data_IF_312262391677
#
_entry.id   IF_312262391677
#
_cell.length_a   1.000
_cell.length_b   1.000
_cell.length_c   1.000
_cell.angle_alpha   90.00
_cell.angle_beta   90.00
_cell.angle_gamma   90.00
#
_symmetry.space_group_name_H-M   'P 1'
#
loop_
_entity.id
_entity.type
_entity.pdbx_description
1 polymer ?
#
# COMPACT_ATOMS: atom_id res chain seq x y z
N UNK A 1 1.03 3.18 4.44
CA UNK A 1 -0.77 3.43 5.39
C UNK A 1 -0.58 4.59 4.78
N UNK A 2 -1.77 5.10 5.11
CA UNK A 2 -2.72 6.00 5.04
C UNK A 2 -3.86 6.07 5.94
N UNK A 3 -3.72 7.89 6.86
CA UNK A 3 -2.90 8.92 5.97
C UNK A 3 -1.20 8.73 7.19
N UNK A 4 -0.13 8.81 6.35
CA UNK A 4 0.73 8.82 6.59
C UNK A 4 1.29 9.87 7.80
N UNK A 5 0.61 9.50 8.63
CA UNK A 5 1.29 10.11 10.44
C UNK A 5 2.20 9.27 11.27
N UNK A 6 2.37 10.01 12.83
CA UNK A 6 3.04 9.02 13.29
C UNK A 6 2.19 8.67 14.34
N UNK A 7 0.72 8.31 14.27
CA UNK A 7 -0.12 7.77 14.63
C UNK A 7 -0.29 6.39 13.72
N UNK A 8 -1.20 5.23 14.29
CA UNK A 8 -1.62 4.21 13.38
C UNK A 8 -2.14 4.59 12.27
N UNK A 9 -1.74 4.54 10.94
CA UNK A 9 -2.77 4.42 9.82
C UNK A 9 -3.52 3.32 9.21
N UNK A 10 -4.37 3.57 8.14
CA UNK A 10 -4.70 2.47 7.51
C UNK A 10 -4.63 2.07 6.24
N UNK A 11 -4.46 0.79 5.80
CA UNK A 11 -4.06 0.24 4.94
C UNK A 11 -5.85 0.34 3.95
N UNK A 12 -5.74 0.74 2.80
CA UNK A 12 -7.14 1.03 1.68
C UNK A 12 -6.52 0.22 0.50
N UNK A 13 -7.53 -0.27 0.11
CA UNK A 13 -7.80 -1.10 -1.11
C UNK A 13 -9.10 -0.21 -1.86
N UNK A 14 -8.66 0.43 -3.07
CA UNK A 14 -10.22 1.06 -4.00
C UNK A 14 -9.98 0.19 -4.81
N UNK A 15 -11.42 -0.46 -5.27
CA UNK A 15 -11.67 -1.10 -7.00
C UNK A 15 -13.00 -0.48 -6.91
N UNK A 16 -12.95 -0.80 -8.62
CA UNK A 16 -14.21 -0.28 -9.51
C UNK A 16 -14.27 -1.49 -10.68
N UNK A 17 -15.65 -1.91 -10.24
CA UNK A 17 -15.87 -3.45 -11.21
C UNK A 17 -15.97 -2.62 -12.53
N UNK A 18 -15.41 -3.38 -13.31
CA UNK A 18 -16.01 -3.73 -15.21
C UNK A 18 -17.30 -3.75 -14.80
N UNK A 19 -17.44 -3.40 -16.39
CA UNK A 19 -18.80 -3.71 -16.78
C UNK A 19 -19.33 -4.82 -16.75
N UNK A 20 -20.52 -5.33 -15.95
CA UNK A 20 -21.49 -6.63 -15.65
C UNK A 20 -20.62 -7.30 -14.81
N UNK A 21 -19.71 -6.69 -13.92
CA UNK A 21 -18.99 -7.25 -12.48
C UNK A 21 -19.64 -6.77 -11.18
N UNK A 22 -19.85 -7.78 -10.82
CA UNK A 22 -20.90 -7.39 -9.34
C UNK A 22 -19.76 -6.71 -8.36
N UNK A 23 -20.25 -5.77 -7.48
CA UNK A 23 -19.36 -5.69 -6.35
C UNK A 23 -19.18 -6.82 -5.26
N UNK A 24 -20.06 -7.48 -4.93
CA UNK A 24 -20.33 -8.92 -4.52
C UNK A 24 -18.38 -9.28 -4.74
N UNK A 25 -18.55 -9.71 -6.35
CA UNK A 25 -17.48 -10.66 -7.46
C UNK A 25 -16.30 -10.06 -6.95
N UNK A 26 -16.36 -8.62 -7.28
CA UNK A 26 -15.46 -7.64 -7.17
C UNK A 26 -14.17 -7.62 -5.35
N UNK A 27 -15.69 -7.99 -4.55
CA UNK A 27 -14.93 -7.65 -2.64
C UNK A 27 -14.39 -9.71 -2.66
N UNK A 28 -15.34 -10.70 -3.43
CA UNK A 28 -14.11 -11.92 -3.29
C UNK A 28 -13.19 -12.02 -3.75
N UNK A 29 -13.20 -11.45 -4.99
CA UNK A 29 -11.69 -11.18 -5.92
C UNK A 29 -10.53 -10.64 -4.81
N UNK A 30 -10.85 -10.04 -3.99
CA UNK A 30 -9.98 -8.85 -3.77
C UNK A 30 -10.01 -9.70 -2.12
N UNK A 31 -10.32 -10.34 -1.25
CA UNK A 31 -10.26 -11.55 -0.12
C UNK A 31 -9.37 -12.62 -0.84
N UNK A 32 -9.46 -13.46 -2.24
CA UNK A 32 -9.02 -14.34 -3.06
C UNK A 32 -7.32 -13.89 -2.97
N UNK A 33 -7.09 -12.60 -3.77
CA UNK A 33 -5.75 -12.24 -3.67
C UNK A 33 -5.09 -11.79 -2.13
N UNK A 34 -5.51 -11.82 -1.01
CA UNK A 34 -5.25 -11.56 0.24
C UNK A 34 -4.85 -12.66 0.63
N UNK A 35 -5.82 -13.94 0.72
CA UNK A 35 -5.41 -14.76 1.08
C UNK A 35 -4.16 -15.81 0.04
N UNK A 36 -3.95 -15.63 -0.79
CA UNK A 36 -3.30 -16.38 -1.67
C UNK A 36 -1.75 -15.47 -0.59
N UNK A 37 -1.53 -14.35 -0.60
CA UNK A 37 -0.80 -13.73 -0.07
C UNK A 37 -0.33 -14.08 1.26
N UNK A 38 -1.04 -14.05 2.23
CA UNK A 38 -1.14 -14.81 3.42
C UNK A 38 -0.51 -16.31 3.68
N UNK A 39 -0.70 -17.22 2.57
CA UNK A 39 -0.15 -18.45 1.70
C UNK A 39 1.12 -18.38 1.70
N UNK A 40 1.68 -17.08 1.03
CA UNK A 40 3.35 -16.49 0.29
C UNK A 40 2.97 -17.30 -0.84
N UNK A 41 1.89 -16.69 -1.81
CA UNK A 41 2.43 -17.00 -3.44
C UNK A 41 2.83 -15.95 -4.30
N UNK A 42 3.30 -14.62 -3.47
CA UNK A 42 4.17 -14.03 -3.81
C UNK A 42 5.01 -14.29 -4.04
N UNK A 43 5.79 -14.38 -5.85
CA UNK A 43 7.13 -14.30 -6.07
C UNK A 43 8.02 -13.39 -6.21
N UNK A 44 9.45 -13.17 -5.93
CA UNK A 44 10.82 -12.57 -5.56
C UNK A 44 10.22 -11.77 -6.74
N UNK A 45 10.29 -12.26 -7.68
CA UNK A 45 10.15 -11.51 -9.42
C UNK A 45 9.13 -10.56 -9.48
N UNK A 46 7.37 -10.73 -8.36
CA UNK A 46 6.74 -9.52 -8.01
C UNK A 46 7.09 -8.40 -6.95
N UNK A 47 7.97 -9.04 -6.01
CA UNK A 47 8.46 -8.35 -4.90
C UNK A 47 9.52 -7.65 -5.35
N UNK A 48 10.55 -7.89 -6.57
CA UNK A 48 11.80 -7.13 -6.89
C UNK A 48 10.88 -5.63 -7.75
N UNK A 49 9.97 -6.32 -8.65
CA UNK A 49 9.22 -5.55 -9.40
C UNK A 49 8.37 -4.18 -8.51
N UNK A 50 7.85 -4.38 -7.15
CA UNK A 50 7.33 -3.62 -6.88
C UNK A 50 8.04 -3.18 -5.58
N UNK A 51 9.24 -3.25 -5.54
CA UNK A 51 10.31 -2.43 -4.88
C UNK A 51 10.92 -1.20 -5.83
N UNK A 52 11.32 -1.93 -7.44
CA UNK A 52 11.43 -1.15 -8.36
C UNK A 52 10.25 0.32 -8.52
N UNK A 53 9.28 -0.10 -8.61
CA UNK A 53 8.12 0.68 -8.75
C UNK A 53 8.38 1.72 -7.94
N UNK A 54 8.41 1.27 -6.41
CA UNK A 54 8.27 2.29 -5.31
C UNK A 54 9.38 3.35 -5.04
N UNK A 55 10.60 3.09 -5.92
CA UNK A 55 12.14 3.53 -5.37
C UNK A 55 11.70 4.79 -7.02
N UNK A 56 11.70 4.04 -8.35
CA UNK A 56 11.23 5.15 -9.14
C UNK A 56 9.79 6.23 -9.01
N UNK A 57 9.02 6.20 -8.04
CA UNK A 57 8.11 6.65 -7.64
C UNK A 57 8.52 7.65 -6.72
N UNK A 58 9.35 7.54 -5.96
CA UNK A 58 9.87 8.26 -4.72
C UNK A 58 10.93 9.16 -5.75
N UNK A 59 11.83 8.47 -6.37
CA UNK A 59 12.91 9.13 -6.87
C UNK A 59 11.82 10.34 -7.86
N UNK A 60 11.13 10.69 -8.63
CA UNK A 60 9.98 10.89 -9.35
C UNK A 60 9.95 12.60 -8.66
N UNK A 61 9.29 11.69 -7.81
CA UNK A 61 8.53 13.16 -6.47
C UNK A 61 9.22 13.72 -6.23
N UNK A 62 10.92 13.49 -5.71
CA UNK A 62 12.01 14.32 -6.05
C UNK A 62 12.31 14.98 -6.60
N UNK A 63 11.72 14.76 -8.01
CA UNK A 63 12.50 15.71 -9.49
C UNK A 63 12.02 16.86 -9.65
N UNK A 64 11.37 17.78 -8.52
CA UNK A 64 11.74 18.85 -8.72
C UNK A 64 11.53 19.67 -7.20
N UNK A 65 11.65 20.87 -6.99
CA UNK A 65 11.56 21.88 -6.21
C UNK A 65 10.53 21.59 -4.99
N UNK A 66 9.44 21.64 -5.55
CA UNK A 66 8.03 21.61 -4.68
C UNK A 66 7.77 19.95 -4.19
N UNK A 67 8.25 19.03 -4.83
CA UNK A 67 8.09 17.37 -4.60
C UNK A 67 8.54 17.47 -3.68
N UNK A 68 10.22 18.15 -3.70
CA UNK A 68 11.26 18.03 -2.75
C UNK A 68 11.29 18.74 -1.81
N UNK A 69 10.62 19.55 -1.18
CA UNK A 69 10.07 20.71 -0.34
C UNK A 69 8.68 19.83 0.35
N UNK A 70 8.44 19.41 -0.27
CA UNK A 70 6.94 18.73 0.14
C UNK A 70 7.45 17.39 0.66
N UNK A 71 8.37 16.75 0.46
CA UNK A 71 8.36 15.24 0.54
C UNK A 71 9.45 15.48 2.40
N UNK A 72 10.49 16.38 2.37
CA UNK A 72 11.30 17.13 3.36
C UNK A 72 10.51 17.84 4.68
N UNK A 73 9.28 18.23 3.86
CA UNK A 73 8.74 19.19 5.03
C UNK A 73 7.16 17.63 5.73
N UNK A 74 7.08 16.96 4.97
CA UNK A 74 5.69 15.94 5.38
C UNK A 74 6.62 14.86 5.90
N UNK A 75 7.89 14.16 5.80
CA UNK A 75 8.86 13.72 6.97
C UNK A 75 9.22 14.36 7.81
N UNK A 76 9.82 15.55 8.07
CA UNK A 76 10.14 15.61 9.21
C UNK A 76 9.03 16.11 10.31
N UNK A 77 7.56 16.37 9.96
CA UNK A 77 6.29 16.49 10.73
C UNK A 77 6.19 15.01 11.05
N UNK A 78 6.19 14.22 10.07
CA UNK A 78 5.63 12.50 10.83
C UNK A 78 6.83 11.85 11.15
N UNK A 79 7.99 11.68 10.83
CA UNK A 79 9.37 11.52 11.93
C UNK A 79 10.40 12.16 12.52
N UNK A 80 10.27 13.35 12.28
CA UNK A 80 11.35 14.38 13.54
C UNK A 80 12.69 14.77 12.21
N UNK A 81 13.27 13.92 11.36
CA UNK A 81 14.34 13.53 10.49
C UNK A 81 13.54 13.96 9.45
N UNK A 82 14.05 14.75 8.27
CA UNK A 82 13.08 14.55 7.17
C UNK A 82 14.94 14.00 5.98
N UNK A 83 15.79 13.50 6.78
CA UNK A 83 16.79 12.26 5.59
C UNK A 83 15.95 11.33 5.95
N UNK A 84 14.87 10.86 6.53
CA UNK A 84 14.01 9.55 6.81
C UNK A 84 13.58 9.39 5.06
N UNK A 85 13.30 10.26 4.22
CA UNK A 85 13.00 9.98 3.04
C UNK A 85 14.09 9.36 2.20
N UNK A 86 15.30 9.32 2.29
CA UNK A 86 16.13 8.54 2.33
C UNK A 86 16.22 7.04 2.78
N UNK A 87 16.98 7.22 3.87
CA UNK A 87 16.67 6.14 4.44
C UNK A 87 15.15 4.80 4.20
N UNK A 88 14.00 5.83 3.57
CA UNK A 88 12.83 4.80 3.11
C UNK A 88 13.13 4.05 2.07
N UNK A 89 14.01 4.39 1.52
CA UNK A 89 14.86 3.31 0.18
C UNK A 89 15.59 2.75 0.26
N UNK A 90 16.28 2.56 1.83
CA UNK A 90 17.10 1.46 2.09
C UNK A 90 16.45 0.36 2.59
N UNK A 91 15.22 0.92 3.94
CA UNK A 91 14.36 0.04 4.15
C UNK A 91 13.85 -1.02 3.48
N UNK A 92 13.27 -0.37 2.34
CA UNK A 92 12.64 -0.80 1.15
C UNK A 92 12.95 -1.89 0.20
N UNK A 93 14.38 -1.43 0.46
CA UNK A 93 15.27 -2.75 -0.21
C UNK A 93 15.37 -4.11 0.75
N UNK A 94 15.20 -3.85 1.86
CA UNK A 94 15.30 -5.13 3.33
C UNK A 94 14.18 -5.94 3.14
N UNK A 95 12.90 -5.26 2.30
CA UNK A 95 11.33 -6.22 2.54
C UNK A 95 11.75 -7.77 2.00
N UNK A 96 11.50 -8.10 2.93
CA UNK A 96 11.42 -9.81 2.35
C UNK A 96 9.98 -10.47 2.04
N UNK A 97 10.20 -11.54 1.29
CA UNK A 97 8.66 -12.38 1.08
C UNK A 97 7.72 -13.11 2.61
N UNK A 98 9.01 -13.36 3.30
CA UNK A 98 8.73 -13.55 4.92
C UNK A 98 8.26 -12.23 5.42
N UNK A 99 8.49 -11.11 5.33
CA UNK A 99 7.95 -9.73 5.96
C UNK A 99 6.16 -9.91 5.28
N UNK A 100 6.52 -10.03 4.07
CA UNK A 100 5.21 -9.66 3.46
C UNK A 100 4.26 -10.44 3.89
N UNK A 101 4.55 -12.04 3.90
CA UNK A 101 3.20 -13.15 4.56
C UNK A 101 3.19 -12.34 5.96
N UNK A 102 4.07 -12.47 6.80
CA UNK A 102 3.96 -12.11 7.72
C UNK A 102 2.86 -10.74 8.28
N UNK A 103 3.14 -9.56 7.51
CA UNK A 103 2.68 -8.84 7.34
C UNK A 103 0.96 -8.60 7.09
N UNK A 104 0.59 -9.57 5.81
CA UNK A 104 -0.57 -10.03 5.66
C UNK A 104 -1.40 -11.04 5.79
N UNK A 105 -0.55 -11.57 7.52
CA UNK A 105 -1.69 -12.64 8.39
C UNK A 105 -1.84 -11.37 9.58
N UNK A 106 -0.66 -10.85 9.80
CA UNK A 106 -1.04 -9.53 11.08
C UNK A 106 -2.07 -9.08 11.30
N UNK A 107 -2.47 -7.99 9.32
CA UNK A 107 -3.49 -7.11 9.10
C UNK A 107 -4.29 -7.36 8.10
N UNK A 108 -4.34 -8.29 7.23
CA UNK A 108 -5.23 -8.37 6.58
C UNK A 108 -6.57 -9.60 6.81
N UNK A 109 -6.56 -9.50 8.22
CA UNK A 109 -7.66 -10.16 8.35
C UNK A 109 -9.33 -9.50 8.49
N UNK A 110 -10.35 -10.00 8.96
CA UNK A 110 -12.18 -10.18 9.09
C UNK A 110 -12.00 -9.39 10.11
N UNK A 111 -11.32 -8.69 11.32
CA UNK A 111 -11.24 -8.36 12.27
C UNK A 111 -11.04 -6.51 12.39
N UNK A 112 -9.66 -6.57 11.13
CA UNK A 112 -8.88 -5.66 10.33
C UNK A 112 -9.84 -4.60 9.90
N UNK A 113 -10.68 -5.04 9.41
CA UNK A 113 -11.54 -3.99 7.95
C UNK A 113 -12.76 -3.92 8.11
N UNK A 114 -13.06 -2.46 7.71
CA UNK A 114 -13.76 -1.69 7.04
C UNK A 114 -14.33 -2.39 5.76
N UNK A 115 -15.39 -2.15 5.27
CA UNK A 115 -15.99 -2.24 3.79
C UNK A 115 -16.96 -1.56 3.59
N UNK A 116 -17.00 -0.81 2.26
CA UNK A 116 -17.61 0.21 1.93
C UNK A 116 -17.83 0.03 0.25
N UNK A 117 -19.32 0.27 -0.33
CA UNK A 117 -19.70 -0.11 -1.60
C UNK A 117 -20.74 1.27 -1.66
N UNK A 118 -20.06 2.01 -2.97
CA UNK A 118 -21.57 2.29 -3.77
C UNK A 118 -22.01 2.05 -4.76
N UNK A 119 -23.51 2.20 -4.15
CA UNK A 119 -24.39 1.40 -5.05
C UNK A 119 -24.83 2.27 -6.28
N UNK A 120 -25.62 2.00 -6.69
CA UNK A 120 -26.39 3.32 -7.75
C UNK A 120 -27.76 2.93 -7.36
N UNK A 121 -28.43 3.66 -7.18
CA UNK A 121 -29.43 3.94 -6.54
C UNK A 121 -30.65 3.74 -8.07
N UNK A 122 -31.59 2.77 -7.94
CA UNK A 122 -32.64 2.53 -9.03
C UNK A 122 -33.26 3.91 -9.23
N UNK A 123 -33.61 4.56 -9.89
CA UNK A 123 -34.47 5.59 -10.55
C UNK A 123 -35.97 4.93 -10.61
#
# INVERSE_FOLDING_TARGET
GFPQTQYPGMFLTLAVPNMGVSTDTLESRIYEEFDSAKEGSITQEELDRAITNAKANLIRGLGNNTGLASAFASTYASKGDWRDVFESIDRLEKVTLDDLKRVANEYLTKKNRTVGMTIKKDS
#
